data_IF_664368005940
#
_entry.id   IF_664368005940
#
_cell.length_a   1.000
_cell.length_b   1.000
_cell.length_c   1.000
_cell.angle_alpha   90.00
_cell.angle_beta   90.00
_cell.angle_gamma   90.00
#
_symmetry.space_group_name_H-M   'P 1'
#
loop_
_entity.id
_entity.type
_entity.pdbx_description
1 polymer ?
#
# COMPACT_ATOMS: atom_id res chain seq x y z
N UNK A 1 37.83 11.08 -24.31
CA UNK A 1 38.18 9.73 -23.40
C UNK A 1 38.39 10.13 -21.97
N UNK A 2 37.59 9.00 -20.90
CA UNK A 2 37.68 9.73 -19.37
C UNK A 2 37.53 7.81 -19.11
N UNK A 3 38.28 7.42 -18.17
CA UNK A 3 37.76 6.95 -17.26
C UNK A 3 37.22 6.87 -15.77
N UNK A 4 36.42 6.36 -15.33
CA UNK A 4 35.89 6.65 -13.70
C UNK A 4 35.48 8.45 -13.72
N UNK A 5 34.71 9.10 -14.58
CA UNK A 5 34.31 10.02 -14.66
C UNK A 5 32.96 10.41 -13.81
N UNK A 6 32.68 11.33 -13.04
CA UNK A 6 31.96 11.63 -11.91
C UNK A 6 31.10 13.04 -12.00
N UNK A 7 30.45 13.19 -11.52
CA UNK A 7 29.32 14.74 -11.41
C UNK A 7 28.76 14.03 -9.99
N UNK A 8 29.25 14.73 -9.24
CA UNK A 8 28.56 14.88 -7.67
C UNK A 8 29.28 13.03 -6.99
N UNK A 9 27.79 12.42 -6.69
CA UNK A 9 28.23 11.03 -6.37
C UNK A 9 27.51 9.93 -7.23
N UNK A 10 27.30 10.82 -9.13
CA UNK A 10 27.13 9.73 -10.06
C UNK A 10 28.49 9.50 -11.00
N UNK A 11 28.74 7.85 -11.38
CA UNK A 11 30.11 7.55 -11.56
C UNK A 11 29.72 7.17 -12.63
N UNK A 12 30.55 7.46 -13.93
CA UNK A 12 30.62 6.38 -14.78
C UNK A 12 31.61 5.58 -14.91
N UNK A 13 32.05 4.15 -15.39
CA UNK A 13 33.28 3.79 -16.02
C UNK A 13 34.05 3.79 -16.82
N UNK A 14 33.52 4.65 -18.03
CA UNK A 14 34.60 5.13 -18.90
C UNK A 14 33.14 6.07 -19.68
N UNK A 15 34.12 7.57 -20.14
CA UNK A 15 32.90 8.08 -20.95
C UNK A 15 33.82 8.63 -22.16
N UNK A 16 33.12 8.44 -23.61
CA UNK A 16 33.67 8.71 -24.65
C UNK A 16 32.99 9.74 -25.16
N UNK A 17 33.53 10.46 -26.28
CA UNK A 17 32.79 11.48 -27.20
C UNK A 17 33.10 12.85 -27.31
N UNK A 18 32.54 13.54 -28.22
CA UNK A 18 33.00 14.65 -28.95
C UNK A 18 32.57 15.94 -28.13
N UNK A 19 32.55 16.83 -27.67
CA UNK A 19 32.34 17.76 -27.09
C UNK A 19 32.68 19.32 -27.88
N UNK A 20 31.58 19.87 -27.98
CA UNK A 20 31.98 21.59 -28.29
C UNK A 20 31.59 22.84 -27.77
N UNK A 21 32.11 24.12 -28.09
CA UNK A 21 31.88 24.99 -26.88
C UNK A 21 32.14 26.47 -27.73
N UNK A 22 31.18 26.80 -27.95
CA UNK A 22 31.62 28.22 -28.70
C UNK A 22 31.33 29.89 -28.09
N UNK A 23 30.96 29.37 -26.52
CA UNK A 23 30.88 30.40 -25.24
C UNK A 23 29.38 30.68 -25.12
N UNK A 24 28.44 30.05 -25.68
CA UNK A 24 27.02 30.07 -25.64
C UNK A 24 26.75 28.59 -25.21
N UNK A 25 26.89 27.74 -25.99
CA UNK A 25 26.30 26.31 -26.35
C UNK A 25 27.44 25.37 -26.06
N UNK A 26 27.03 24.48 -24.96
CA UNK A 26 27.78 23.36 -24.55
C UNK A 26 27.53 22.20 -25.99
N UNK A 27 27.64 21.41 -26.20
CA UNK A 27 26.94 20.04 -26.90
C UNK A 27 27.97 19.00 -26.89
N UNK A 28 27.34 18.10 -26.70
CA UNK A 28 28.05 16.56 -26.53
C UNK A 28 27.49 16.10 -28.20
N UNK A 29 28.52 15.28 -28.64
CA UNK A 29 27.95 14.79 -29.73
C UNK A 29 28.56 13.27 -30.01
N UNK A 30 27.95 12.35 -29.63
CA UNK A 30 27.96 10.65 -30.13
C UNK A 30 28.50 10.39 -28.82
N UNK A 31 27.71 11.20 -27.75
CA UNK A 31 28.33 10.80 -26.27
C UNK A 31 28.08 9.41 -25.78
N UNK A 32 29.23 8.47 -25.31
CA UNK A 32 29.62 7.47 -24.84
C UNK A 32 29.32 7.51 -23.69
N UNK A 33 28.30 6.66 -22.88
CA UNK A 33 28.58 6.12 -21.64
C UNK A 33 28.33 4.77 -20.79
N UNK A 34 29.81 4.68 -20.19
CA UNK A 34 30.09 2.85 -20.09
C UNK A 34 29.86 2.66 -18.29
N UNK A 35 28.69 1.78 -17.94
CA UNK A 35 28.65 0.90 -16.61
C UNK A 35 28.00 -0.31 -16.71
N UNK A 36 28.83 -0.85 -15.85
CA UNK A 36 29.00 -2.10 -15.73
C UNK A 36 29.36 -2.91 -17.06
N UNK A 37 28.22 -3.46 -17.38
CA UNK A 37 28.31 -4.49 -18.79
C UNK A 37 27.56 -3.89 -19.91
N UNK A 38 26.72 -2.78 -19.48
CA UNK A 38 25.95 -1.82 -20.57
C UNK A 38 26.87 -0.37 -20.47
N UNK A 39 26.06 0.57 -21.75
CA UNK A 39 26.33 1.70 -21.98
C UNK A 39 24.91 2.58 -22.08
N UNK A 40 25.28 3.65 -22.32
CA UNK A 40 24.46 5.03 -22.75
C UNK A 40 24.93 6.00 -24.02
N UNK A 41 24.31 5.67 -24.91
CA UNK A 41 24.77 6.67 -25.99
C UNK A 41 24.18 7.59 -26.64
N UNK A 42 24.24 8.98 -26.91
CA UNK A 42 23.33 9.81 -26.88
C UNK A 42 23.91 11.80 -27.29
N UNK A 43 23.12 12.06 -27.68
CA UNK A 43 23.44 13.42 -27.99
C UNK A 43 23.01 14.70 -26.57
N UNK A 44 23.44 15.79 -26.52
CA UNK A 44 22.83 16.46 -25.47
C UNK A 44 23.48 18.33 -25.75
N UNK A 45 22.87 19.04 -25.72
CA UNK A 45 22.87 20.35 -25.85
C UNK A 45 22.57 21.27 -24.26
N UNK A 46 23.50 21.93 -24.33
CA UNK A 46 23.06 23.04 -23.24
C UNK A 46 23.02 24.51 -23.78
N UNK A 47 22.45 25.38 -23.80
CA UNK A 47 22.52 26.89 -23.91
C UNK A 47 22.76 27.54 -22.58
N UNK A 48 23.64 28.42 -22.72
CA UNK A 48 24.18 29.18 -21.16
C UNK A 48 23.45 30.55 -21.18
N UNK A 49 22.38 30.88 -22.33
CA UNK A 49 22.10 32.07 -22.62
C UNK A 49 20.63 32.06 -21.59
N UNK A 50 19.67 31.24 -21.65
CA UNK A 50 18.72 30.63 -20.85
C UNK A 50 18.69 29.39 -20.57
N UNK A 51 19.72 28.94 -19.93
CA UNK A 51 19.50 27.49 -19.20
C UNK A 51 19.12 26.21 -19.81
N UNK A 52 18.45 26.25 -21.31
CA UNK A 52 18.11 24.97 -21.17
C UNK A 52 19.06 24.05 -21.79
N UNK A 53 18.28 22.94 -21.72
CA UNK A 53 18.98 21.86 -22.36
C UNK A 53 18.08 20.88 -22.98
N UNK A 54 18.96 20.14 -24.05
CA UNK A 54 18.30 18.81 -24.66
C UNK A 54 19.38 17.72 -24.53
N UNK A 55 18.42 16.51 -24.70
CA UNK A 55 19.08 15.48 -24.05
C UNK A 55 18.38 14.43 -24.69
N UNK A 56 18.89 13.46 -26.15
CA UNK A 56 18.28 12.17 -26.80
C UNK A 56 19.42 10.93 -26.35
N UNK A 57 18.73 9.86 -25.73
CA UNK A 57 19.56 9.29 -25.27
C UNK A 57 19.15 8.13 -25.38
N UNK A 58 20.35 7.01 -25.77
CA UNK A 58 19.65 5.45 -25.49
C UNK A 58 20.83 4.38 -24.91
N UNK A 59 20.01 3.51 -24.36
CA UNK A 59 20.71 2.78 -23.04
C UNK A 59 20.40 1.52 -23.44
N UNK A 60 21.85 0.92 -23.52
CA UNK A 60 21.91 -0.72 -23.93
C UNK A 60 22.04 -1.58 -22.21
N UNK A 61 21.38 -2.45 -21.68
CA UNK A 61 21.91 -2.47 -20.52
C UNK A 61 22.42 -1.96 -19.47
N UNK A 62 22.07 -0.27 -19.29
CA UNK A 62 22.93 0.47 -18.25
C UNK A 62 22.39 0.71 -17.13
N UNK A 63 23.16 0.22 -15.98
CA UNK A 63 23.23 0.02 -14.84
C UNK A 63 23.42 1.34 -14.21
N UNK A 64 21.54 1.58 -13.14
CA UNK A 64 21.89 2.82 -13.22
C UNK A 64 22.22 3.01 -11.71
N UNK A 65 22.57 2.06 -11.04
CA UNK A 65 23.02 2.12 -9.55
C UNK A 65 24.17 3.24 -9.34
N UNK A 66 25.46 3.23 -10.47
CA UNK A 66 26.08 4.75 -10.31
C UNK A 66 25.58 5.42 -10.99
N UNK A 67 24.99 5.88 -11.83
CA UNK A 67 24.58 6.52 -12.65
C UNK A 67 23.63 7.63 -12.81
N UNK A 68 22.50 6.64 -11.90
CA UNK A 68 21.54 7.80 -10.97
C UNK A 68 21.21 7.63 -9.38
N UNK A 69 22.59 7.66 -8.91
CA UNK A 69 22.63 7.36 -7.12
C UNK A 69 21.94 8.31 -6.52
N UNK A 70 21.90 9.58 -7.18
CA UNK A 70 21.30 10.75 -6.37
C UNK A 70 19.92 10.66 -6.26
N UNK A 71 18.92 10.04 -6.95
CA UNK A 71 18.37 9.76 -7.10
C UNK A 71 17.53 8.50 -6.32
N UNK A 72 18.78 7.50 -5.89
CA UNK A 72 18.17 6.39 -5.21
C UNK A 72 17.58 4.99 -6.10
N UNK A 73 17.76 5.22 -7.18
CA UNK A 73 17.02 3.89 -8.16
C UNK A 73 18.03 2.83 -9.01
N UNK A 74 18.33 1.92 -8.62
CA UNK A 74 19.17 0.53 -9.15
C UNK A 74 18.13 -0.10 -9.80
N UNK A 75 18.94 -0.91 -10.66
CA UNK A 75 18.83 -1.61 -11.93
C UNK A 75 19.13 -1.73 -13.31
N UNK A 76 18.98 -2.39 -14.25
CA UNK A 76 19.91 -2.50 -15.33
C UNK A 76 18.61 -1.70 -16.45
N UNK A 77 18.73 -0.97 -17.37
CA UNK A 77 17.42 -0.37 -18.22
C UNK A 77 18.42 -0.56 -19.75
N UNK A 78 17.99 -0.81 -20.40
CA UNK A 78 17.45 -0.99 -21.77
C UNK A 78 16.35 0.22 -22.61
N UNK A 79 16.60 1.01 -23.66
CA UNK A 79 15.61 1.92 -24.41
C UNK A 79 16.23 3.31 -24.67
N UNK A 80 15.08 4.35 -25.19
CA UNK A 80 15.43 5.66 -25.24
C UNK A 80 14.76 6.62 -24.35
N UNK A 81 15.23 7.75 -24.45
CA UNK A 81 14.59 8.69 -23.64
C UNK A 81 15.37 10.02 -25.01
N UNK A 82 14.41 10.74 -24.53
CA UNK A 82 14.81 12.58 -24.75
C UNK A 82 14.16 13.22 -23.87
N UNK A 83 14.75 13.99 -23.56
CA UNK A 83 14.46 14.94 -22.54
C UNK A 83 14.94 16.81 -23.11
N UNK A 84 13.67 17.88 -22.31
CA UNK A 84 13.92 18.93 -22.75
C UNK A 84 13.61 19.36 -21.45
N UNK A 85 14.86 20.39 -21.37
CA UNK A 85 14.54 21.04 -19.97
C UNK A 85 15.08 23.01 -19.27
N UNK A 86 15.39 23.18 -18.41
CA UNK A 86 16.05 24.28 -17.74
C UNK A 86 16.84 24.24 -16.32
N UNK A 87 17.58 24.26 -16.35
CA UNK A 87 18.48 23.99 -14.91
C UNK A 87 19.03 25.76 -14.44
N UNK A 88 18.13 25.89 -13.53
CA UNK A 88 18.55 27.00 -12.55
C UNK A 88 19.32 26.24 -11.10
N UNK A 89 18.58 26.20 -10.23
CA UNK A 89 19.56 25.92 -9.13
C UNK A 89 18.95 24.45 -9.18
N UNK A 90 17.08 24.16 -10.20
CA UNK A 90 17.52 22.21 -10.15
C UNK A 90 16.75 21.88 -11.56
N UNK A 91 16.81 21.26 -11.69
CA UNK A 91 16.26 20.38 -12.58
C UNK A 91 14.94 20.68 -13.33
N UNK A 92 14.85 21.62 -13.99
CA UNK A 92 12.91 21.98 -14.39
C UNK A 92 13.00 21.22 -15.85
N UNK A 93 11.83 19.79 -15.97
CA UNK A 93 11.69 19.25 -17.01
C UNK A 93 10.17 19.78 -18.16
N UNK A 94 10.79 20.43 -19.31
CA UNK A 94 9.75 21.12 -19.95
C UNK A 94 9.17 19.70 -20.64
N UNK A 95 9.57 18.97 -21.58
CA UNK A 95 9.62 17.93 -21.67
C UNK A 95 9.88 16.42 -21.76
N UNK A 96 9.68 15.48 -21.68
CA UNK A 96 10.40 14.04 -21.61
C UNK A 96 9.41 12.49 -22.49
N UNK A 97 9.83 12.24 -23.38
CA UNK A 97 9.60 10.74 -24.14
C UNK A 97 10.43 9.98 -24.24
N UNK A 98 9.84 8.72 -23.83
CA UNK A 98 10.46 7.61 -24.22
C UNK A 98 9.99 6.13 -24.14
N UNK A 99 10.86 5.16 -24.06
CA UNK A 99 10.42 3.69 -24.16
C UNK A 99 11.23 2.90 -23.60
N UNK A 100 11.42 2.59 -22.29
CA UNK A 100 11.94 1.96 -21.49
C UNK A 100 11.68 0.83 -21.06
N UNK A 101 12.94 -0.60 -20.81
CA UNK A 101 12.86 -1.55 -20.08
C UNK A 101 13.69 -1.58 -19.17
N UNK A 102 13.45 -1.86 -18.28
CA UNK A 102 13.96 -1.94 -16.73
C UNK A 102 13.80 -3.29 -16.16
N UNK A 103 14.60 -4.06 -15.70
CA UNK A 103 15.38 -5.17 -14.68
C UNK A 103 15.69 -4.91 -13.94
N UNK A 104 15.02 -5.81 -12.74
CA UNK A 104 15.76 -5.73 -10.87
C UNK A 104 15.73 -4.10 -10.61
N UNK A 105 14.64 -3.80 -10.96
CA UNK A 105 14.69 -2.14 -10.56
C UNK A 105 14.49 -2.04 -8.63
N UNK A 106 15.02 -1.34 -8.28
CA UNK A 106 14.53 -1.50 -7.22
C UNK A 106 14.89 0.53 -6.83
N UNK A 107 13.81 1.32 -6.01
CA UNK A 107 13.60 2.51 -5.38
C UNK A 107 13.08 3.13 -4.47
N UNK A 108 12.52 4.04 -4.22
CA UNK A 108 11.58 4.25 -3.19
C UNK A 108 10.59 3.43 -2.51
N UNK A 109 11.78 1.98 -1.84
CA UNK A 109 10.79 1.10 -0.85
C UNK A 109 10.28 0.42 -1.89
N UNK A 110 10.36 0.24 -3.40
CA UNK A 110 9.78 -0.44 -4.13
C UNK A 110 10.60 -1.87 -4.87
N UNK A 111 10.87 -2.68 -5.11
CA UNK A 111 11.26 -3.45 -6.01
C UNK A 111 10.46 -4.41 -7.24
N UNK A 112 10.55 -4.30 -8.52
CA UNK A 112 10.50 -5.13 -9.54
C UNK A 112 11.45 -5.71 -10.34
N UNK A 113 11.12 -7.53 -10.66
CA UNK A 113 11.61 -7.77 -11.31
C UNK A 113 12.18 -7.30 -12.82
N UNK A 114 10.88 -7.28 -13.57
CA UNK A 114 11.21 -6.98 -14.88
C UNK A 114 9.73 -5.24 -15.04
N UNK A 115 10.34 -3.79 -15.69
CA UNK A 115 9.43 -2.79 -15.98
C UNK A 115 9.58 -2.34 -17.48
N UNK A 116 8.10 -2.50 -17.75
CA UNK A 116 8.62 -1.62 -19.35
C UNK A 116 7.57 -0.25 -18.92
N UNK A 117 7.94 0.90 -19.54
CA UNK A 117 7.45 1.94 -19.69
C UNK A 117 7.16 2.88 -21.24
N UNK A 118 6.22 3.23 -21.81
CA UNK A 118 6.09 4.24 -22.68
C UNK A 118 5.76 5.56 -21.86
N UNK A 119 5.93 6.56 -22.43
CA UNK A 119 5.99 7.87 -22.23
C UNK A 119 5.90 8.54 -22.76
N UNK A 120 4.80 10.15 -22.90
CA UNK A 120 5.24 10.95 -23.53
C UNK A 120 5.00 12.43 -22.13
N UNK A 121 5.52 13.50 -21.87
CA UNK A 121 5.27 14.45 -21.33
C UNK A 121 5.44 15.79 -21.76
N UNK A 122 4.60 16.76 -21.54
CA UNK A 122 5.53 18.61 -21.28
C UNK A 122 4.47 18.77 -20.30
N UNK A 123 4.51 20.32 -20.28
CA UNK A 123 3.74 20.76 -19.15
C UNK A 123 2.26 20.95 -18.98
N UNK A 124 1.60 20.59 -20.07
CA UNK A 124 0.21 20.91 -20.43
C UNK A 124 -0.74 19.58 -20.45
N UNK A 125 0.35 18.46 -21.09
CA UNK A 125 0.01 16.95 -21.60
C UNK A 125 1.01 16.14 -21.24
N UNK A 126 0.34 14.98 -21.20
CA UNK A 126 1.04 13.53 -21.45
C UNK A 126 0.25 12.44 -21.20
N UNK A 127 0.98 11.70 -21.04
CA UNK A 127 0.46 9.96 -20.98
C UNK A 127 1.93 9.21 -20.73
N UNK A 128 1.57 8.09 -19.78
CA UNK A 128 2.61 6.60 -19.49
C UNK A 128 1.34 5.58 -19.47
N UNK A 129 2.41 4.45 -20.08
CA UNK A 129 1.69 2.94 -19.85
C UNK A 129 2.76 2.41 -19.26
N UNK A 130 2.44 1.52 -18.28
CA UNK A 130 3.37 0.95 -17.24
C UNK A 130 2.74 -0.50 -17.33
N UNK A 131 3.71 -1.09 -17.74
CA UNK A 131 3.97 -3.07 -17.07
C UNK A 131 4.87 -3.49 -16.41
N UNK A 132 4.81 -3.89 -15.17
CA UNK A 132 6.02 -4.34 -14.11
C UNK A 132 5.07 -5.86 -14.13
N UNK A 133 6.09 -7.02 -13.61
CA UNK A 133 6.26 -7.98 -13.23
C UNK A 133 6.87 -8.02 -11.97
N UNK A 134 6.19 -8.97 -10.69
CA UNK A 134 6.85 -9.64 -9.49
C UNK A 134 7.54 -8.27 -9.09
N UNK A 135 6.52 -6.99 -8.62
CA UNK A 135 6.90 -6.12 -7.92
C UNK A 135 6.34 -6.44 -6.36
N UNK A 136 7.20 -5.71 -5.26
CA UNK A 136 7.05 -5.98 -3.93
C UNK A 136 7.32 -4.95 -3.64
N UNK A 137 6.41 -4.44 -2.41
CA UNK A 137 6.83 -2.81 -1.34
C UNK A 137 6.41 -3.62 0.25
N UNK A 138 7.10 -3.82 0.98
CA UNK A 138 7.67 -4.43 2.38
C UNK A 138 7.15 -5.92 1.81
N UNK A 139 5.94 -6.25 2.51
CA UNK A 139 5.28 -7.93 2.64
C UNK A 139 4.67 -7.94 1.57
N UNK A 140 3.94 -6.54 0.38
CA UNK A 140 3.00 -7.19 -0.28
C UNK A 140 3.43 -7.29 -1.54
N UNK A 141 3.10 -8.74 -2.20
CA UNK A 141 3.74 -9.19 -3.28
C UNK A 141 2.35 -8.86 -4.96
N UNK A 142 3.03 -8.09 -6.01
CA UNK A 142 1.81 -8.43 -6.94
C UNK A 142 2.87 -8.99 -8.09
N UNK A 143 2.02 -10.22 -8.84
CA UNK A 143 2.75 -10.89 -9.63
C UNK A 143 2.70 -9.85 -10.82
N UNK A 144 1.71 -9.11 -11.41
CA UNK A 144 1.78 -7.79 -12.28
C UNK A 144 1.33 -6.92 -12.08
N UNK A 145 1.74 -6.09 -12.72
CA UNK A 145 0.87 -4.45 -12.73
C UNK A 145 0.99 -4.26 -14.00
N UNK A 146 -0.11 -3.30 -14.60
CA UNK A 146 -0.15 -2.64 -15.53
C UNK A 146 -1.19 -1.04 -15.03
N UNK A 147 -0.50 -0.28 -15.71
CA UNK A 147 -1.34 0.89 -15.36
C UNK A 147 -0.60 2.02 -16.97
N UNK A 148 -2.21 3.01 -17.13
CA UNK A 148 -2.04 3.97 -17.95
C UNK A 148 -2.79 4.89 -17.61
N UNK A 149 -1.94 5.79 -17.55
CA UNK A 149 -2.01 7.62 -16.87
C UNK A 149 -1.61 8.36 -18.16
N UNK A 150 -2.86 9.13 -17.96
CA UNK A 150 -2.50 10.42 -18.94
C UNK A 150 -2.60 12.19 -17.85
N UNK A 151 -2.05 12.88 -17.96
CA UNK A 151 -1.97 13.89 -17.61
C UNK A 151 -2.55 14.95 -18.44
N UNK A 152 -3.39 16.35 -17.95
CA UNK A 152 -3.68 16.96 -18.12
C UNK A 152 -4.18 18.31 -17.51
N UNK A 153 -3.07 19.28 -17.92
CA UNK A 153 -2.73 20.40 -16.77
C UNK A 153 -2.08 19.87 -15.47
N UNK A 154 -2.48 20.07 -14.72
CA UNK A 154 -1.86 19.55 -13.24
C UNK A 154 -3.32 18.37 -12.44
N UNK A 155 -3.74 17.56 -13.27
CA UNK A 155 -4.39 16.48 -13.00
C UNK A 155 -4.19 14.99 -13.89
N UNK A 156 -3.93 14.58 -12.98
CA UNK A 156 -3.58 12.77 -13.77
C UNK A 156 -4.13 11.96 -13.56
N UNK A 157 -5.36 11.59 -14.53
CA UNK A 157 -6.05 10.71 -15.24
C UNK A 157 -5.79 9.32 -15.37
N UNK A 158 -5.97 8.38 -14.16
CA UNK A 158 -5.73 6.78 -14.23
C UNK A 158 -6.92 6.39 -14.97
N UNK A 159 -6.65 6.22 -16.09
CA UNK A 159 -7.56 4.99 -16.73
C UNK A 159 -7.73 3.47 -16.23
N UNK A 160 -6.23 3.11 -16.23
CA UNK A 160 -6.46 2.25 -15.12
C UNK A 160 -5.43 1.71 -14.58
N UNK A 161 -5.26 1.29 -13.47
CA UNK A 161 -4.08 1.04 -12.45
C UNK A 161 -4.69 -0.87 -12.19
N UNK A 162 -4.14 -1.35 -13.17
CA UNK A 162 -4.69 -3.54 -12.77
C UNK A 162 -3.14 -4.07 -12.49
N UNK A 163 -3.41 -4.87 -10.80
CA UNK A 163 -2.87 -5.68 -10.04
C UNK A 163 -3.16 -6.99 -9.88
N UNK A 164 -1.77 -7.80 -10.07
CA UNK A 164 -2.59 -9.30 -9.82
C UNK A 164 -1.60 -9.61 -8.64
N UNK A 165 -2.26 -10.27 -7.39
CA UNK A 165 -1.48 -10.93 -6.13
C UNK A 165 -2.12 -12.73 -6.38
N UNK A 166 -1.64 -13.89 -6.70
CA UNK A 166 -2.35 -15.09 -6.96
C UNK A 166 -3.15 -14.80 -7.59
N UNK A 167 -4.60 -15.51 -7.04
CA UNK A 167 -5.90 -15.50 -7.68
C UNK A 167 -6.46 -14.18 -7.32
N UNK A 168 -5.66 -12.85 -6.66
CA UNK A 168 -6.59 -12.06 -6.39
C UNK A 168 -5.86 -10.29 -7.43
N UNK A 169 -6.79 -9.61 -7.71
CA UNK A 169 -6.69 -8.29 -8.54
C UNK A 169 -6.89 -7.10 -7.63
N UNK A 170 -6.14 -6.26 -8.04
CA UNK A 170 -6.48 -4.96 -7.67
C UNK A 170 -6.72 -4.31 -8.79
N UNK A 171 -7.88 -3.09 -8.61
CA UNK A 171 -8.27 -2.48 -9.88
C UNK A 171 -8.45 -0.73 -9.26
N UNK A 172 -7.52 0.02 -9.99
CA UNK A 172 -7.96 1.56 -9.64
C UNK A 172 -8.08 2.25 -10.78
N UNK A 173 -8.76 3.43 -10.53
CA UNK A 173 -9.13 4.51 -11.64
C UNK A 173 -9.33 5.32 -11.02
N UNK A 174 -9.56 6.64 -11.80
CA UNK A 174 -10.10 7.97 -11.19
C UNK A 174 -9.15 8.99 -11.65
N UNK A 175 -9.21 10.19 -11.01
CA UNK A 175 -8.20 11.32 -11.09
C UNK A 175 -7.63 11.45 -10.04
N UNK A 176 -5.86 12.19 -9.95
CA UNK A 176 -5.13 12.41 -8.67
C UNK A 176 -4.59 14.10 -9.36
N UNK A 177 -4.71 14.60 -8.18
CA UNK A 177 -3.93 15.57 -8.62
C UNK A 177 -3.40 16.30 -7.25
N UNK A 178 -2.01 17.25 -7.31
CA UNK A 178 -1.23 17.77 -6.03
C UNK A 178 -1.81 18.10 -5.06
N UNK A 179 -3.39 18.81 -4.91
CA UNK A 179 -4.30 19.20 -4.07
C UNK A 179 -5.68 17.75 -3.44
N UNK A 180 -5.29 17.13 -4.93
CA UNK A 180 -6.75 16.29 -4.51
C UNK A 180 -6.50 14.82 -5.52
N UNK A 181 -6.98 13.62 -4.62
CA UNK A 181 -7.51 12.37 -5.32
C UNK A 181 -9.12 11.98 -5.11
N UNK A 182 -9.36 11.16 -6.16
CA UNK A 182 -10.94 10.56 -6.16
C UNK A 182 -10.54 9.80 -7.32
N UNK A 183 -10.45 8.43 -6.57
CA UNK A 183 -10.11 7.07 -7.14
C UNK A 183 -11.09 6.35 -6.46
N UNK A 184 -11.23 5.33 -7.83
CA UNK A 184 -12.49 4.04 -7.77
C UNK A 184 -11.56 3.05 -7.27
N UNK A 185 -11.50 2.33 -5.96
CA UNK A 185 -10.48 1.26 -5.86
C UNK A 185 -11.87 -0.30 -6.01
N UNK A 186 -10.98 -1.20 -6.16
CA UNK A 186 -12.18 -2.53 -6.78
C UNK A 186 -10.96 -3.42 -6.24
N UNK A 187 -10.65 -4.49 -4.95
CA UNK A 187 -9.70 -5.24 -4.15
C UNK A 187 -11.01 -6.74 -4.77
N UNK A 188 -10.13 -7.81 -4.93
CA UNK A 188 -10.60 -9.04 -5.05
C UNK A 188 -9.81 -10.28 -4.83
N UNK A 189 -10.24 -11.29 -4.09
CA UNK A 189 -9.73 -12.67 -3.53
C UNK A 189 -8.34 -11.93 -3.17
N UNK A 190 -8.18 -10.79 -2.85
CA UNK A 190 -6.35 -10.76 -2.38
C UNK A 190 -6.19 -11.57 -0.88
N UNK A 191 -5.10 -11.83 -0.57
CA UNK A 191 -4.64 -12.67 0.45
C UNK A 191 -4.60 -11.74 1.46
N UNK A 192 -5.02 -11.45 2.86
CA UNK A 192 -5.04 -10.50 4.32
C UNK A 192 -3.74 -10.90 5.29
N UNK A 193 -2.92 -12.04 5.10
CA UNK A 193 -1.84 -12.01 6.30
C UNK A 193 -0.56 -11.24 5.79
N UNK A 194 -0.71 -10.88 4.32
CA UNK A 194 0.63 -9.54 4.39
C UNK A 194 -0.05 -8.03 4.62
N UNK A 195 -0.96 -7.88 4.91
CA UNK A 195 -1.16 -7.01 5.69
C UNK A 195 -1.39 -7.12 7.41
N UNK A 196 -1.23 -7.54 8.23
CA UNK A 196 -0.83 -7.56 9.11
C UNK A 196 0.14 -6.89 9.95
N UNK A 197 0.69 -6.76 9.02
CA UNK A 197 2.05 -6.05 9.75
C UNK A 197 1.72 -4.45 9.55
N UNK A 198 0.80 -4.41 8.20
CA UNK A 198 0.46 -2.92 8.01
C UNK A 198 -0.56 -2.54 9.34
N UNK A 199 -1.13 -3.44 10.05
CA UNK A 199 -2.51 -2.77 10.53
C UNK A 199 -1.83 -3.33 11.87
N UNK A 200 -0.38 -4.24 12.13
CA UNK A 200 -0.43 -4.24 13.75
C UNK A 200 -1.65 -5.26 14.41
N UNK A 201 -2.61 -6.34 13.57
CA UNK A 201 -3.53 -6.89 13.66
C UNK A 201 -3.05 -8.41 13.02
N UNK A 202 -2.83 -9.51 13.95
CA UNK A 202 -2.95 -10.91 12.96
C UNK A 202 -4.15 -11.13 11.95
N UNK A 203 -4.05 -11.18 10.71
CA UNK A 203 -5.29 -11.64 9.88
C UNK A 203 -4.57 -12.28 8.91
N UNK A 204 -5.85 -13.47 8.52
CA UNK A 204 -5.70 -14.43 7.37
C UNK A 204 -6.71 -14.50 6.56
N UNK A 205 -6.68 -15.14 5.63
CA UNK A 205 -7.82 -15.34 4.77
C UNK A 205 -8.16 -14.70 3.52
N UNK A 206 -8.87 -14.89 2.37
CA UNK A 206 -9.29 -14.03 1.30
C UNK A 206 -10.33 -12.79 1.40
N UNK A 207 -9.70 -11.58 0.79
CA UNK A 207 -9.93 -10.26 1.29
C UNK A 207 -10.87 -9.67 -0.33
N UNK A 208 -11.58 -9.01 -0.27
CA UNK A 208 -12.40 -8.25 -1.00
C UNK A 208 -12.83 -6.49 -0.20
N UNK A 209 -12.09 -5.60 -1.68
CA UNK A 209 -12.70 -3.98 -1.11
C UNK A 209 -13.46 -3.34 -2.11
N UNK A 210 -14.29 -2.80 -2.49
CA UNK A 210 -15.17 -1.58 -3.29
C UNK A 210 -15.07 -0.53 -2.81
N UNK A 211 -14.59 0.48 -3.61
CA UNK A 211 -14.56 1.94 -2.86
C UNK A 211 -14.03 2.80 -3.48
N UNK A 212 -14.10 4.39 -2.04
CA UNK A 212 -13.13 5.23 -3.16
C UNK A 212 -11.90 5.83 -2.10
N UNK A 213 -10.86 5.98 -3.07
CA UNK A 213 -9.99 6.89 -1.89
C UNK A 213 -9.92 8.24 -2.45
N UNK A 214 -10.28 8.91 -1.28
CA UNK A 214 -10.42 10.89 -2.00
C UNK A 214 -9.91 11.67 -0.67
N UNK A 215 -9.65 12.59 -1.25
CA UNK A 215 -9.26 13.64 -0.18
C UNK A 215 -7.68 13.74 -1.11
N UNK A 216 -6.60 14.14 -0.22
CA UNK A 216 -5.35 14.56 -0.74
C UNK A 216 -4.20 13.84 0.03
N UNK A 217 -3.24 13.86 -0.36
CA UNK A 217 -2.08 13.04 0.18
C UNK A 217 -1.82 12.63 1.55
N UNK A 218 -2.12 14.25 2.43
CA UNK A 218 -1.97 14.45 3.92
C UNK A 218 -3.06 13.74 4.42
N UNK A 219 -4.23 13.88 3.78
CA UNK A 219 -5.42 13.63 4.38
C UNK A 219 -5.89 12.63 3.70
N UNK A 220 -5.97 11.33 3.27
CA UNK A 220 -7.01 10.31 2.40
C UNK A 220 -7.78 9.83 3.24
N UNK A 221 -9.15 9.41 2.40
CA UNK A 221 -9.91 9.04 3.25
C UNK A 221 -10.28 7.57 2.31
N UNK A 222 -10.21 6.91 2.91
CA UNK A 222 -10.62 5.21 2.29
C UNK A 222 -12.14 5.16 2.84
N UNK A 223 -13.10 4.77 2.02
CA UNK A 223 -14.88 4.49 2.32
C UNK A 223 -15.06 3.19 1.32
N UNK A 224 -15.85 2.47 1.98
CA UNK A 224 -16.24 1.10 0.76
C UNK A 224 -16.67 0.13 1.42
N UNK A 225 -16.78 -0.83 0.75
CA UNK A 225 -17.61 -2.00 1.66
C UNK A 225 -16.27 -2.85 1.31
N UNK A 226 -16.19 -3.92 2.04
CA UNK A 226 -15.55 -5.07 2.89
C UNK A 226 -16.02 -6.47 2.59
N UNK A 227 -15.26 -6.84 2.28
CA UNK A 227 -15.77 -9.04 2.46
C UNK A 227 -14.74 -9.22 2.45
N UNK A 228 -14.62 -10.33 3.17
CA UNK A 228 -13.43 -11.49 3.75
C UNK A 228 -14.30 -12.68 3.72
N UNK A 229 -13.34 -14.14 3.66
CA UNK A 229 -13.69 -15.54 3.60
C UNK A 229 -12.93 -15.89 4.25
N UNK A 230 -13.07 -17.17 5.04
CA UNK A 230 -12.96 -18.26 5.35
C UNK A 230 -11.02 -18.30 5.97
N UNK A 231 -10.87 -17.23 7.28
CA UNK A 231 -9.85 -16.51 7.79
C UNK A 231 -10.13 -17.20 9.16
N UNK A 232 -9.01 -15.72 9.97
CA UNK A 232 -8.92 -15.52 11.33
C UNK A 232 -8.59 -14.37 11.45
N UNK A 233 -9.17 -13.70 12.41
CA UNK A 233 -8.52 -12.10 12.86
C UNK A 233 -8.32 -12.48 14.70
N UNK A 234 -6.56 -12.37 14.70
CA UNK A 234 -6.64 -12.04 16.36
C UNK A 234 -6.86 -13.69 16.89
N UNK A 235 -6.69 -14.85 15.90
CA UNK A 235 -6.90 -15.97 16.65
C UNK A 235 -8.48 -16.11 16.75
N UNK A 236 -9.33 -15.62 16.03
CA UNK A 236 -10.64 -15.98 16.19
C UNK A 236 -11.03 -16.35 14.52
N UNK A 237 -11.36 -17.23 14.37
CA UNK A 237 -12.00 -17.55 13.04
C UNK A 237 -12.92 -17.24 12.63
N UNK A 238 -12.98 -17.14 11.49
CA UNK A 238 -14.48 -16.32 10.24
C UNK A 238 -14.81 -17.00 9.22
N UNK A 239 -15.82 -17.19 8.89
CA UNK A 239 -16.36 -17.70 7.64
C UNK A 239 -16.38 -16.73 6.51
N UNK A 240 -17.37 -15.66 6.97
CA UNK A 240 -17.39 -14.40 6.35
C UNK A 240 -17.38 -12.93 6.81
N UNK A 241 -16.78 -12.15 6.66
CA UNK A 241 -16.68 -10.94 7.45
C UNK A 241 -17.29 -9.87 6.17
N UNK A 242 -18.48 -8.89 6.33
CA UNK A 242 -18.92 -7.89 5.27
C UNK A 242 -19.58 -6.51 6.05
N UNK A 243 -19.36 -5.78 5.35
CA UNK A 243 -19.70 -4.08 6.08
C UNK A 243 -19.06 -3.63 5.08
N UNK A 244 -19.34 -1.90 5.82
CA UNK A 244 -18.81 -0.66 5.66
C UNK A 244 -17.93 -0.07 6.47
N UNK A 245 -16.23 0.34 6.21
CA UNK A 245 -15.78 1.13 6.58
C UNK A 245 -15.09 2.34 5.86
N UNK A 246 -15.01 3.40 6.55
CA UNK A 246 -13.87 4.71 6.52
C UNK A 246 -12.91 4.65 6.84
N UNK A 247 -11.75 4.76 6.55
CA UNK A 247 -10.56 5.01 7.24
C UNK A 247 -9.68 6.09 6.37
N UNK A 248 -9.53 7.17 7.77
CA UNK A 248 -8.58 8.38 7.75
C UNK A 248 -7.34 7.80 8.10
N UNK A 249 -6.68 9.05 8.16
CA UNK A 249 -5.31 9.12 8.98
C UNK A 249 -5.31 8.73 10.68
N UNK A 250 -6.40 9.29 10.87
CA UNK A 250 -6.14 8.93 12.42
C UNK A 250 -7.35 7.71 12.96
N UNK A 251 -7.76 7.11 12.32
CA UNK A 251 -8.77 6.10 12.54
C UNK A 251 -9.00 5.00 11.26
N UNK A 252 -10.12 4.24 11.94
CA UNK A 252 -10.74 3.33 11.16
C UNK A 252 -12.24 3.19 11.97
N UNK A 253 -13.19 3.22 10.89
CA UNK A 253 -14.17 3.54 11.58
C UNK A 253 -15.21 2.38 11.15
N UNK A 254 -15.95 1.61 11.87
CA UNK A 254 -16.82 0.92 11.52
C UNK A 254 -18.43 0.86 11.17
N UNK A 255 -19.46 0.71 10.57
CA UNK A 255 -20.34 0.96 10.08
C UNK A 255 -21.14 -0.46 9.24
N UNK A 256 -21.64 -1.35 11.09
CA UNK A 256 -22.10 -2.77 10.79
C UNK A 256 -21.47 -3.82 9.96
N UNK A 257 -20.35 -3.75 10.45
CA UNK A 257 -19.12 -4.97 9.97
C UNK A 257 -20.10 -6.55 10.68
N UNK A 258 -20.57 -7.13 9.88
CA UNK A 258 -21.15 -8.39 10.24
C UNK A 258 -20.03 -9.64 10.09
N UNK A 259 -19.80 -10.87 10.99
CA UNK A 259 -18.46 -11.14 10.92
C UNK A 259 -19.03 -12.46 11.51
N UNK A 260 -19.22 -13.56 10.53
CA UNK A 260 -20.15 -15.04 11.13
C UNK A 260 -18.98 -16.29 11.31
N UNK A 261 -19.25 -16.92 11.76
CA UNK A 261 -18.16 -17.98 12.74
C UNK A 261 -19.49 -19.14 12.34
N UNK A 262 -19.16 -20.43 11.81
CA UNK A 262 -19.76 -21.27 11.77
C UNK A 262 -21.12 -20.94 12.02
N UNK A 263 -21.99 -21.12 13.31
CA UNK A 263 -23.34 -20.87 13.70
C UNK A 263 -23.29 -19.36 14.43
N UNK A 264 -22.28 -18.89 14.85
CA UNK A 264 -22.40 -17.65 15.11
C UNK A 264 -22.14 -16.58 14.36
N UNK A 265 -23.09 -15.31 14.52
CA UNK A 265 -22.77 -13.72 14.15
C UNK A 265 -22.39 -12.88 15.53
N UNK A 266 -21.49 -12.18 14.89
CA UNK A 266 -21.09 -10.69 15.47
C UNK A 266 -21.59 -9.32 14.25
N UNK A 267 -22.12 -8.37 15.21
CA UNK A 267 -22.03 -7.08 14.66
C UNK A 267 -21.08 -6.05 15.01
N UNK A 268 -20.80 -5.83 14.80
CA UNK A 268 -19.40 -4.82 15.06
C UNK A 268 -19.45 -3.16 14.75
N UNK A 269 -19.47 -1.97 15.30
CA UNK A 269 -19.82 -1.27 15.03
C UNK A 269 -18.55 0.05 15.97
N UNK A 270 -18.25 1.06 15.12
CA UNK A 270 -17.35 2.29 16.32
C UNK A 270 -16.27 2.23 15.49
N UNK A 271 -14.85 2.93 16.47
CA UNK A 271 -14.00 3.37 15.51
C UNK A 271 -12.63 2.66 16.90
N UNK A 272 -11.35 2.57 15.59
CA UNK A 272 -9.84 2.32 15.95
C UNK A 272 -9.02 3.24 15.52
N UNK A 273 -8.29 3.89 16.89
CA UNK A 273 -7.13 5.11 16.73
C UNK A 273 -6.48 4.28 16.01
N UNK A 274 -5.74 5.01 14.90
CA UNK A 274 -4.28 4.70 14.13
C UNK A 274 -3.30 5.24 14.69
N UNK A 275 -3.27 6.28 15.26
CA UNK A 275 -2.34 7.18 16.04
C UNK A 275 -2.00 7.07 17.22
N UNK A 276 -0.82 7.68 17.92
CA UNK A 276 -0.31 7.40 19.23
C UNK A 276 -1.01 6.17 20.04
N UNK A 277 -1.94 6.12 20.72
CA UNK A 277 -2.30 4.88 21.71
C UNK A 277 -3.13 3.90 21.20
N UNK A 278 -3.46 4.09 19.84
CA UNK A 278 -4.84 3.29 19.22
C UNK A 278 -5.63 3.22 20.15
N UNK A 279 -6.63 4.33 20.35
CA UNK A 279 -7.73 3.96 21.04
C UNK A 279 -9.09 3.96 20.54
N UNK A 280 -9.28 2.35 21.18
CA UNK A 280 -10.78 1.91 20.94
C UNK A 280 -12.12 2.62 21.54
N UNK A 281 -13.11 1.98 20.74
CA UNK A 281 -14.31 2.81 20.65
C UNK A 281 -15.54 1.66 19.92
N UNK A 282 -15.48 0.50 20.37
CA UNK A 282 -16.46 -0.59 19.82
C UNK A 282 -17.27 -1.02 20.49
N UNK A 283 -18.31 -1.01 19.48
CA UNK A 283 -19.68 -1.91 20.35
C UNK A 283 -19.92 -3.20 19.15
N UNK A 284 -19.93 -4.28 19.92
CA UNK A 284 -19.95 -5.91 19.50
C UNK A 284 -21.51 -6.54 19.55
N UNK A 285 -22.08 -6.70 19.09
CA UNK A 285 -23.20 -7.66 19.65
C UNK A 285 -23.00 -8.81 19.23
N UNK A 286 -23.08 -10.05 19.46
CA UNK A 286 -22.42 -11.06 19.27
C UNK A 286 -24.16 -12.49 19.82
N UNK A 287 -24.20 -12.96 19.12
CA UNK A 287 -25.17 -14.42 19.19
C UNK A 287 -24.82 -15.73 19.04
N UNK A 288 -25.29 -16.54 19.50
CA UNK A 288 -24.78 -18.06 19.14
C UNK A 288 -22.90 -18.59 18.61
N UNK A 289 -22.62 -18.06 19.94
CA UNK A 289 -20.97 -17.96 19.36
C UNK A 289 -20.46 -18.95 20.78
N UNK A 290 -19.59 -19.24 20.15
CA UNK A 290 -18.65 -20.36 21.21
C UNK A 290 -17.95 -19.55 22.50
N UNK A 291 -18.20 -19.70 23.65
CA UNK A 291 -17.26 -18.98 24.89
C UNK A 291 -15.93 -18.71 24.62
N UNK A 292 -15.29 -19.93 24.52
CA UNK A 292 -14.05 -20.91 23.91
C UNK A 292 -13.07 -19.91 22.81
N UNK A 293 -14.23 -19.34 21.94
CA UNK A 293 -13.49 -18.25 20.83
C UNK A 293 -12.93 -16.92 21.41
N UNK A 294 -14.23 -16.85 22.62
CA UNK A 294 -13.94 -15.40 23.27
C UNK A 294 -12.95 -15.32 23.81
N UNK A 295 -12.47 -16.62 24.80
CA UNK A 295 -11.46 -17.04 25.90
C UNK A 295 -10.29 -16.75 25.33
N UNK A 296 -10.33 -17.42 23.87
CA UNK A 296 -9.09 -17.53 22.89
C UNK A 296 -8.86 -16.03 22.43
N UNK A 297 -9.56 -15.45 21.85
CA UNK A 297 -9.39 -14.26 21.52
C UNK A 297 -8.58 -13.69 22.71
N UNK A 298 -8.94 -13.47 23.98
CA UNK A 298 -8.30 -12.46 24.94
C UNK A 298 -7.38 -12.76 25.70
N UNK A 299 -7.13 -14.42 24.79
CA UNK A 299 -5.99 -15.20 25.44
C UNK A 299 -6.20 -15.68 27.70
N UNK A 300 -7.46 -15.65 28.07
CA UNK A 300 -7.58 -15.95 29.27
C UNK A 300 -7.78 -17.41 29.21
N UNK A 301 -6.89 -17.89 30.13
CA UNK A 301 -6.90 -19.28 30.91
C UNK A 301 -7.97 -19.82 31.69
N UNK A 302 -8.81 -19.68 31.47
CA UNK A 302 -10.42 -20.25 31.94
C UNK A 302 -10.96 -21.39 30.91
N UNK A 303 -11.28 -22.29 31.67
CA UNK A 303 -11.63 -23.63 30.75
C UNK A 303 -13.23 -23.85 31.01
N UNK A 304 -13.84 -22.83 29.89
CA UNK A 304 -15.29 -22.25 29.74
C UNK A 304 -15.73 -23.30 28.75
N UNK A 305 -17.03 -23.90 28.69
CA UNK A 305 -17.45 -23.85 27.10
C UNK A 305 -18.84 -23.76 27.27
N UNK A 306 -19.74 -23.51 26.12
CA UNK A 306 -20.65 -23.25 25.69
C UNK A 306 -21.08 -22.44 24.88
N UNK A 307 -22.31 -22.42 24.39
CA UNK A 307 -23.16 -21.17 23.55
C UNK A 307 -23.64 -20.07 24.06
N UNK A 308 -22.85 -18.51 23.78
CA UNK A 308 -23.14 -17.30 24.17
C UNK A 308 -23.65 -16.06 23.24
N UNK A 309 -24.75 -16.04 23.57
CA UNK A 309 -25.25 -14.41 23.24
C UNK A 309 -24.23 -13.40 24.12
N UNK A 310 -23.61 -12.10 23.63
CA UNK A 310 -22.84 -11.12 23.89
C UNK A 310 -23.32 -9.91 23.78
N UNK A 311 -23.06 -8.55 24.77
CA UNK A 311 -23.72 -7.18 23.86
C UNK A 311 -22.44 -6.57 24.57
N UNK A 312 -21.34 -6.20 23.64
CA UNK A 312 -20.15 -5.34 25.21
C UNK A 312 -19.62 -3.85 24.21
N UNK A 313 -18.85 -3.53 25.16
CA UNK A 313 -18.53 -2.30 24.46
C UNK A 313 -16.68 -2.90 24.36
N UNK A 314 -16.11 -1.73 23.66
CA UNK A 314 -14.75 -2.41 24.24
C UNK A 314 -13.61 -0.49 24.25
N UNK A 315 -13.66 -0.13 24.85
CA UNK A 315 -12.90 1.31 25.40
C UNK A 315 -11.45 0.83 25.59
N UNK A 316 -10.84 2.26 26.00
CA UNK A 316 -9.20 2.30 26.16
C UNK A 316 -8.63 2.33 24.80
N UNK A 317 -7.33 1.42 25.13
CA UNK A 317 -6.29 1.20 23.88
C UNK A 317 -6.19 -0.32 23.74
N UNK A 318 -5.24 -0.41 22.23
CA UNK A 318 -4.98 -1.73 21.80
C UNK A 318 -4.04 -2.80 23.07
N UNK A 319 -3.45 -2.15 23.56
CA UNK A 319 -2.78 -2.65 24.57
C UNK A 319 -2.93 -2.64 26.46
N UNK A 320 -4.14 -1.49 26.38
CA UNK A 320 -4.74 -1.64 27.69
C UNK A 320 -6.54 -2.40 27.28
N UNK A 321 -7.19 -2.49 27.07
CA UNK A 321 -8.48 -2.56 26.85
C UNK A 321 -9.34 -2.59 28.12
N UNK A 322 -10.76 -1.77 27.75
CA UNK A 322 -11.40 -1.82 28.64
C UNK A 322 -12.90 -2.68 28.19
N UNK A 323 -13.33 -4.03 28.53
CA UNK A 323 -14.32 -4.16 28.27
C UNK A 323 -15.73 -4.70 29.15
N UNK A 324 -16.60 -3.80 28.86
CA UNK A 324 -17.95 -4.14 29.17
C UNK A 324 -18.84 -4.73 28.82
N UNK A 325 -19.71 -5.62 29.45
CA UNK A 325 -20.72 -5.98 28.15
C UNK A 325 -21.52 -6.88 29.84
N UNK A 326 -22.71 -7.49 28.49
CA UNK A 326 -23.83 -8.74 29.27
C UNK A 326 -23.51 -9.68 28.37
N UNK A 327 -23.68 -11.26 29.23
CA UNK A 327 -23.33 -12.56 28.46
C UNK A 327 -24.76 -13.32 28.95
N UNK A 328 -25.33 -13.91 28.16
CA UNK A 328 -26.12 -15.37 28.12
C UNK A 328 -25.43 -16.68 27.66
N UNK A 329 -24.94 -17.34 28.35
CA UNK A 329 -24.35 -18.31 28.36
C UNK A 329 -25.64 -19.62 28.22
N UNK A 330 -25.38 -20.86 27.40
CA UNK A 330 -26.44 -21.56 27.33
C UNK A 330 -25.58 -23.23 27.33
N UNK A 331 -26.41 -24.36 27.52
CA UNK A 331 -25.68 -25.76 27.25
C UNK A 331 -24.52 -26.00 27.53
N UNK A 332 -23.59 -25.41 28.68
CA UNK A 332 -21.93 -25.56 29.03
C UNK A 332 -21.34 -26.01 30.20
N UNK A 333 -19.99 -25.67 30.39
CA UNK A 333 -19.59 -26.14 31.51
C UNK A 333 -18.39 -24.97 32.04
N UNK A 334 -18.12 -25.17 33.19
CA UNK A 334 -17.20 -23.76 34.20
C UNK A 334 -16.28 -25.02 34.68
N UNK A 335 -15.00 -25.37 34.55
CA UNK A 335 -14.21 -26.79 35.62
C UNK A 335 -15.12 -27.63 35.58
N UNK A 336 -15.66 -28.14 34.08
CA UNK A 336 -16.09 -29.21 34.30
C UNK A 336 -17.53 -29.56 34.77
N UNK A 337 -17.80 -28.72 35.47
CA UNK A 337 -19.11 -28.53 35.77
C UNK A 337 -20.52 -27.80 34.83
N UNK A 338 -21.42 -28.58 34.71
CA UNK A 338 -22.00 -28.54 33.21
C UNK A 338 -23.33 -27.73 34.26
N UNK A 339 -23.97 -26.30 33.40
CA UNK A 339 -24.90 -25.23 33.36
C UNK A 339 -25.66 -25.61 32.30
N UNK A 340 -26.81 -25.36 32.24
CA UNK A 340 -28.06 -25.36 31.56
C UNK A 340 -28.08 -23.68 30.87
N UNK A 341 -28.21 -22.58 31.63
CA UNK A 341 -28.16 -21.50 31.46
C UNK A 341 -27.33 -21.02 32.43
N UNK A 342 -26.76 -19.43 31.81
CA UNK A 342 -25.86 -18.43 32.63
C UNK A 342 -25.91 -17.30 32.49
N UNK A 343 -26.11 -16.22 32.96
CA UNK A 343 -25.80 -14.84 32.54
C UNK A 343 -25.49 -13.78 33.72
N UNK A 344 -24.84 -13.03 33.26
CA UNK A 344 -24.01 -12.59 34.20
C UNK A 344 -23.81 -10.97 33.23
N UNK A 345 -22.95 -9.72 34.06
CA UNK A 345 -22.57 -8.49 33.53
C UNK A 345 -21.29 -8.81 33.85
N UNK A 346 -20.24 -8.72 33.21
CA UNK A 346 -19.13 -8.63 32.90
C UNK A 346 -18.05 -7.42 32.94
N UNK A 347 -16.98 -7.29 33.70
CA UNK A 347 -16.40 -5.68 32.96
C UNK A 347 -14.71 -7.25 33.23
N UNK A 348 -13.57 -6.15 32.07
CA UNK A 348 -12.33 -6.37 31.86
C UNK A 348 -11.81 -5.13 32.22
N UNK A 349 -10.74 -5.03 33.11
CA UNK A 349 -9.73 -3.88 32.89
C UNK A 349 -8.58 -4.60 33.63
N UNK A 350 -7.50 -3.87 33.16
CA UNK A 350 -5.82 -4.25 33.92
C UNK A 350 -5.52 -5.85 34.00
N UNK A 351 -5.81 -6.47 32.86
CA UNK A 351 -5.70 -8.28 33.27
C UNK A 351 -6.87 -8.47 34.52
N UNK A 352 -7.63 -7.82 35.05
CA UNK A 352 -9.13 -8.34 35.95
C UNK A 352 -10.26 -8.18 35.24
N UNK A 353 -10.86 -9.83 35.64
CA UNK A 353 -11.98 -9.59 34.92
C UNK A 353 -13.12 -9.97 36.32
N UNK A 354 -13.86 -9.15 36.47
CA UNK A 354 -15.08 -9.15 37.28
C UNK A 354 -16.28 -9.78 36.75
N UNK A 355 -17.37 -10.35 37.28
CA UNK A 355 -18.67 -10.97 37.23
C UNK A 355 -19.40 -10.53 38.29
N UNK A 356 -20.57 -9.91 37.84
CA UNK A 356 -21.43 -9.07 38.49
C UNK A 356 -23.08 -9.35 38.08
N UNK A 357 -23.59 -9.77 39.38
CA UNK A 357 -24.98 -9.97 38.77
C UNK A 357 -25.50 -11.17 38.60
N UNK A 358 -24.43 -12.69 38.49
CA UNK A 358 -24.65 -13.60 38.03
C UNK A 358 -25.90 -14.44 38.54
N UNK A 359 -26.90 -15.29 37.46
CA UNK A 359 -28.02 -15.68 37.85
C UNK A 359 -28.03 -17.05 36.97
#
# INVERSE_FOLDING_TARGET
>A
YGKKVGVGENIADEVRGGFSWDGENFQVISGELYTGNGYIVGNALYHSTDNTFTIDAYAKQADLKNIVKSIGIEGIVTGQISLQGNYTDTIHLLSANGDIQGENIRGFGIRAQAVSSKFSYNEQDGYMIISSSNISYKDLLLNSLTATISKLGDNYYISSLDGRSGAGSVHVDGVYSTSHMDLNTHVVNIDLEPFSSLVGINMSGAGAFKGTLNGNLEHPVLSGRVYATDGEIHGVPYNVIQGNLLMTSDEIIFDSIHWKDNKGMHVVTGAIGLKNEKKLNLQINSSNIRIENILKAGNLPYEVTGWVDNDMTITGTIDMPIIDGDIVARNGSVMEELFQSFSTHYSYKNGQLSLNNGM
#
